data_IF_563834668309
#
_entry.id   IF_563834668309
#
_cell.length_a   1.000
_cell.length_b   1.000
_cell.length_c   1.000
_cell.angle_alpha   90.00
_cell.angle_beta   90.00
_cell.angle_gamma   90.00
#
_symmetry.space_group_name_H-M   'P 1'
#
loop_
_entity.id
_entity.type
_entity.pdbx_description
1 polymer ?
#
# COMPACT_ATOMS: atom_id res chain seq x y z
N UNK A 1 31.51 18.75 -54.38
CA UNK A 1 30.67 19.86 -54.68
C UNK A 1 28.97 18.95 -54.52
N UNK A 2 28.38 19.43 -53.42
CA UNK A 2 26.92 19.33 -53.48
C UNK A 2 26.52 17.67 -53.23
N UNK A 3 25.51 17.22 -51.98
CA UNK A 3 24.91 18.10 -51.02
C UNK A 3 23.85 16.81 -50.56
N UNK A 4 24.20 16.90 -48.91
CA UNK A 4 23.07 16.03 -48.19
C UNK A 4 21.59 15.65 -48.31
N UNK A 5 21.15 14.25 -48.19
CA UNK A 5 19.82 14.65 -47.35
C UNK A 5 18.99 12.85 -48.12
N UNK A 6 18.79 12.31 -47.18
CA UNK A 6 17.95 12.75 -45.66
C UNK A 6 17.94 11.07 -44.99
N UNK A 7 18.58 11.09 -43.67
CA UNK A 7 18.08 10.02 -43.44
C UNK A 7 18.28 10.71 -41.71
N UNK A 8 17.36 10.89 -41.36
CA UNK A 8 16.71 11.50 -39.37
C UNK A 8 15.20 11.83 -39.86
N UNK A 9 14.31 10.86 -39.46
CA UNK A 9 12.69 11.09 -39.10
C UNK A 9 12.06 10.23 -38.94
N UNK A 10 12.83 9.00 -37.74
CA UNK A 10 12.03 8.65 -36.96
C UNK A 10 11.73 8.26 -35.75
N UNK A 11 12.19 9.56 -35.26
CA UNK A 11 12.56 9.27 -33.59
C UNK A 11 12.12 10.16 -32.20
N UNK A 12 10.58 10.29 -33.04
CA UNK A 12 9.90 11.42 -32.73
C UNK A 12 8.36 10.92 -32.46
N UNK A 13 8.31 10.02 -32.13
CA UNK A 13 7.11 9.25 -31.88
C UNK A 13 7.05 8.11 -30.33
N UNK A 14 7.86 7.88 -29.30
CA UNK A 14 7.79 7.89 -28.25
C UNK A 14 7.74 8.88 -27.79
N UNK A 15 6.10 9.56 -27.71
CA UNK A 15 5.72 10.21 -26.79
C UNK A 15 5.74 9.68 -25.29
N UNK A 16 6.48 9.94 -24.27
CA UNK A 16 6.62 9.69 -23.02
C UNK A 16 5.03 10.07 -22.48
N UNK A 17 4.17 8.96 -23.15
CA UNK A 17 2.52 8.90 -22.43
C UNK A 17 2.94 9.46 -20.73
N UNK A 18 2.91 9.98 -20.39
CA UNK A 18 2.69 9.97 -18.98
C UNK A 18 1.26 9.55 -18.31
N UNK A 19 1.28 8.44 -17.34
CA UNK A 19 0.25 7.84 -16.87
C UNK A 19 -0.75 8.69 -16.30
N UNK A 20 -1.81 8.76 -16.61
CA UNK A 20 -3.17 9.90 -16.49
C UNK A 20 -3.38 9.37 -15.24
N UNK A 21 -3.92 10.64 -14.13
CA UNK A 21 -4.56 10.15 -12.98
C UNK A 21 -5.67 8.78 -12.58
N UNK A 22 -6.84 8.52 -13.50
CA UNK A 22 -7.17 7.70 -13.54
C UNK A 22 -6.36 6.20 -13.71
N UNK A 23 -4.98 5.94 -14.68
CA UNK A 23 -4.13 4.69 -14.07
C UNK A 23 -3.21 5.10 -13.35
N UNK A 24 -3.16 5.76 -12.53
CA UNK A 24 -2.22 5.84 -11.84
C UNK A 24 -3.28 5.76 -10.12
N UNK A 25 -4.43 5.90 -10.30
CA UNK A 25 -5.53 5.32 -8.85
C UNK A 25 -5.69 3.81 -9.29
N UNK A 26 -5.75 3.86 -10.41
CA UNK A 26 -5.99 2.00 -10.84
C UNK A 26 -4.87 1.21 -10.09
N UNK A 27 -3.20 1.90 -10.88
CA UNK A 27 -2.17 1.11 -10.38
C UNK A 27 -2.08 0.69 -9.04
N UNK A 28 -2.35 2.16 -8.23
CA UNK A 28 -2.29 1.87 -6.93
C UNK A 28 -3.22 0.82 -5.77
N UNK A 29 -4.71 0.92 -6.67
CA UNK A 29 -5.43 0.26 -6.34
C UNK A 29 -5.18 -1.20 -6.52
N UNK A 30 -4.17 -1.80 -7.45
CA UNK A 30 -4.03 -2.73 -8.05
C UNK A 30 -2.85 -3.03 -7.02
N UNK A 31 -1.84 -2.57 -6.13
CA UNK A 31 -0.77 -2.73 -5.79
C UNK A 31 -0.79 -2.97 -4.22
N UNK A 32 -2.39 -2.09 -4.05
CA UNK A 32 -2.39 -2.36 -2.18
C UNK A 32 -3.65 -3.58 -1.72
N UNK A 33 -4.19 -3.64 -3.02
CA UNK A 33 -4.74 -5.34 -2.98
C UNK A 33 -4.07 -6.47 -2.49
N UNK A 34 -2.86 -6.24 -3.80
CA UNK A 34 -1.36 -6.90 -3.48
C UNK A 34 -0.67 -7.00 -2.43
N UNK A 35 -0.66 -5.86 -1.42
CA UNK A 35 -0.15 -5.34 -0.43
C UNK A 35 -0.83 -6.38 0.54
N UNK A 36 -2.00 -6.05 0.75
CA UNK A 36 -2.82 -6.45 1.66
C UNK A 36 -2.84 -8.11 1.99
N UNK A 37 -3.71 -8.61 0.47
CA UNK A 37 -3.17 -10.15 0.26
C UNK A 37 -1.93 -10.82 0.40
N UNK A 38 -1.03 -10.48 0.06
CA UNK A 38 0.16 -11.10 0.40
C UNK A 38 1.18 -10.64 1.94
N UNK A 39 0.30 -9.79 2.33
CA UNK A 39 0.42 -9.70 3.75
C UNK A 39 0.90 -11.32 4.39
N UNK A 40 2.07 -11.39 5.56
CA UNK A 40 1.99 -12.68 6.16
C UNK A 40 1.25 -12.46 7.35
N UNK A 41 1.71 -11.31 7.85
CA UNK A 41 0.52 -10.85 8.90
C UNK A 41 -1.16 -11.85 8.51
N UNK A 42 -1.42 -11.01 7.84
CA UNK A 42 -2.91 -11.94 7.05
C UNK A 42 -3.08 -13.27 6.66
N UNK A 43 -2.24 -13.68 6.72
CA UNK A 43 -1.97 -15.59 6.34
C UNK A 43 -1.72 -15.83 7.47
N UNK A 44 -0.95 -15.35 8.84
CA UNK A 44 -1.03 -16.35 10.17
C UNK A 44 -2.48 -16.11 10.69
N UNK A 45 -2.92 -14.94 10.48
CA UNK A 45 -4.65 -14.57 11.61
C UNK A 45 -5.78 -15.57 10.64
N UNK A 46 -5.99 -15.51 8.96
CA UNK A 46 -6.43 -16.32 8.67
C UNK A 46 -6.35 -18.09 8.83
N UNK A 47 -5.17 -18.88 9.24
CA UNK A 47 -4.53 -19.90 9.48
C UNK A 47 -5.46 -19.68 11.15
N UNK A 48 -5.58 -19.01 12.29
CA UNK A 48 -6.42 -18.77 13.10
C UNK A 48 -8.16 -18.76 13.02
N UNK A 49 -8.24 -18.20 12.46
CA UNK A 49 -9.87 -17.64 11.72
C UNK A 49 -10.35 -18.95 11.40
N UNK A 50 -9.55 -19.50 10.11
CA UNK A 50 -9.76 -20.62 9.25
C UNK A 50 -11.25 -20.40 8.62
N UNK A 51 -11.20 -18.95 7.95
CA UNK A 51 -12.39 -18.98 6.93
C UNK A 51 -13.44 -18.50 7.51
N UNK A 52 -13.69 -18.32 9.23
CA UNK A 52 -15.51 -18.17 9.55
C UNK A 52 -15.73 -16.56 9.24
N UNK A 53 -16.55 -16.54 9.21
CA UNK A 53 -17.25 -15.34 9.25
C UNK A 53 -17.52 -14.91 10.67
N UNK A 54 -17.88 -15.67 11.82
CA UNK A 54 -18.67 -15.50 13.09
C UNK A 54 -17.38 -16.27 13.96
N UNK A 55 -16.97 -15.27 15.04
CA UNK A 55 -16.30 -15.68 15.87
C UNK A 55 -15.84 -16.73 17.34
N UNK A 56 -15.72 -17.60 17.74
CA UNK A 56 -15.73 -17.80 19.07
C UNK A 56 -15.35 -16.91 19.65
N UNK A 57 -15.29 -16.94 21.21
CA UNK A 57 -14.63 -15.80 22.25
C UNK A 57 -13.22 -16.08 22.37
N UNK A 58 -12.67 -17.44 22.23
CA UNK A 58 -11.77 -18.14 21.98
C UNK A 58 -10.68 -17.75 21.04
N UNK A 59 -11.63 -17.64 20.29
CA UNK A 59 -10.88 -17.56 18.75
C UNK A 59 -10.36 -16.52 18.53
N UNK A 60 -11.45 -15.15 18.99
CA UNK A 60 -11.15 -14.06 19.13
C UNK A 60 -9.55 -13.49 20.44
N UNK A 61 -9.59 -14.41 21.47
CA UNK A 61 -8.85 -14.00 22.28
C UNK A 61 -7.13 -14.87 21.31
N UNK A 62 -7.19 -15.33 20.70
CA UNK A 62 -5.83 -15.81 20.25
C UNK A 62 -5.60 -14.99 18.85
N UNK A 63 -6.70 -14.40 18.59
CA UNK A 63 -6.09 -13.25 17.30
C UNK A 63 -5.46 -12.62 17.92
N UNK A 64 -6.17 -11.53 19.11
CA UNK A 64 -5.94 -11.08 20.04
C UNK A 64 -4.32 -10.96 20.40
N UNK A 65 -4.17 -12.09 20.51
CA UNK A 65 -2.66 -12.52 21.45
C UNK A 65 -1.74 -12.70 20.46
N UNK A 66 -2.04 -12.87 19.01
CA UNK A 66 -1.62 -12.47 17.79
C UNK A 66 -1.40 -11.06 16.96
N UNK A 67 -2.07 -10.46 17.36
CA UNK A 67 -2.25 -8.68 17.50
C UNK A 67 -3.11 -8.71 15.99
N UNK A 68 -3.87 -9.72 15.56
CA UNK A 68 -4.89 -9.30 14.30
C UNK A 68 -5.71 -8.34 14.26
N UNK A 69 -6.17 -7.89 15.49
CA UNK A 69 -6.81 -6.48 15.07
C UNK A 69 -6.45 -5.46 14.54
N UNK A 70 -4.91 -5.41 14.29
CA UNK A 70 -4.57 -3.88 13.58
C UNK A 70 -4.50 -4.80 11.81
N UNK A 71 -4.92 -6.05 11.65
CA UNK A 71 -4.47 -6.33 9.93
C UNK A 71 -5.76 -6.91 9.50
N UNK A 72 -5.73 -6.22 8.06
CA UNK A 72 -6.65 -6.05 7.27
C UNK A 72 -7.08 -7.54 6.97
N UNK A 73 -8.13 -7.94 6.63
CA UNK A 73 -8.99 -9.06 6.74
C UNK A 73 -8.50 -10.16 5.07
N UNK A 74 -9.31 -8.80 4.25
CA UNK A 74 -8.78 -8.76 2.60
C UNK A 74 -9.36 -7.89 1.86
N UNK A 75 -8.89 -7.53 1.16
CA UNK A 75 -7.91 -6.19 -0.03
C UNK A 75 -9.90 -5.87 0.10
N UNK A 76 -10.75 -7.01 -0.51
CA UNK A 76 -12.06 -6.66 -1.39
C UNK A 76 -13.03 -6.11 -0.27
N UNK A 77 -12.54 -6.33 1.11
CA UNK A 77 -13.01 -5.51 2.01
C UNK A 77 -12.67 -4.39 2.37
N UNK A 78 -11.75 -3.56 1.54
CA UNK A 78 -11.29 -2.78 1.96
C UNK A 78 -11.15 -1.36 0.82
N UNK A 79 -11.52 -0.27 1.50
CA UNK A 79 -12.11 0.56 0.43
C UNK A 79 -10.94 1.84 0.95
N UNK A 80 -10.65 2.55 -0.37
CA UNK A 80 -10.06 4.02 -0.38
C UNK A 80 -10.70 4.88 0.03
N UNK A 81 -10.35 5.63 0.64
CA UNK A 81 -10.57 7.36 1.43
C UNK A 81 -9.30 8.10 0.98
N UNK A 82 -10.03 9.35 0.83
CA UNK A 82 -9.27 10.48 0.86
C UNK A 82 -8.31 10.04 -0.07
N UNK A 83 -8.12 9.73 -1.35
CA UNK A 83 -6.63 9.17 -2.52
C UNK A 83 -6.53 11.02 -3.11
N UNK A 84 -5.06 10.85 -2.86
CA UNK A 84 -4.96 12.16 -3.60
C UNK A 84 -3.63 11.90 -4.38
N UNK A 85 -3.33 12.34 -5.29
CA UNK A 85 -2.20 12.72 -6.66
C UNK A 85 -1.31 13.93 -6.28
N UNK A 86 0.09 13.84 -6.00
CA UNK A 86 0.76 14.70 -5.71
C UNK A 86 1.91 14.63 -6.71
N UNK A 87 1.98 15.85 -7.31
CA UNK A 87 3.09 16.03 -8.61
C UNK A 87 4.48 17.31 -7.64
N UNK A 88 5.68 16.47 -7.00
CA UNK A 88 6.46 17.08 -6.67
C UNK A 88 7.95 16.56 -7.74
N UNK A 89 8.47 16.30 -7.85
CA UNK A 89 9.61 15.83 -8.10
C UNK A 89 9.55 14.42 -8.64
N UNK A 90 8.88 13.74 -7.97
CA UNK A 90 8.43 12.09 -8.20
C UNK A 90 6.85 12.49 -8.20
N UNK A 91 6.07 11.46 -8.58
CA UNK A 91 4.40 11.78 -8.29
C UNK A 91 4.47 10.56 -7.15
N UNK A 92 3.66 10.90 -6.24
CA UNK A 92 3.11 10.06 -5.15
C UNK A 92 1.33 10.41 -5.06
N UNK A 93 1.13 9.20 -4.95
CA UNK A 93 -0.31 8.63 -4.62
C UNK A 93 -0.22 8.25 -2.60
N UNK A 94 -1.17 9.49 -2.39
CA UNK A 94 -1.46 9.04 -0.47
C UNK A 94 -3.10 9.02 -0.33
N UNK A 95 -2.88 8.26 0.29
CA UNK A 95 -4.24 8.58 0.61
C UNK A 95 -4.71 7.33 2.12
N UNK A 96 -6.58 7.10 2.20
CA UNK A 96 -6.39 6.33 2.93
C UNK A 96 -7.09 4.98 2.84
N UNK A 97 -6.83 3.62 3.85
CA UNK A 97 -7.94 2.70 3.39
C UNK A 97 -8.78 2.33 4.98
N UNK A 98 -9.29 1.77 4.57
CA UNK A 98 -10.44 1.41 5.74
C UNK A 98 -10.97 -0.11 5.46
N UNK A 99 -11.46 -0.87 6.10
CA UNK A 99 -11.34 -2.32 6.38
C UNK A 99 -11.74 -2.99 6.96
N UNK A 100 -12.31 -4.04 7.46
CA UNK A 100 -12.39 -4.71 8.50
C UNK A 100 -11.18 -5.34 8.77
N UNK A 101 -10.81 -5.84 10.02
CA UNK A 101 -9.50 -6.07 10.73
C UNK A 101 -10.17 -8.01 10.81
N UNK A 102 -9.03 -9.17 11.41
CA UNK A 102 -9.70 -10.35 11.80
C UNK A 102 -10.37 -10.45 13.28
N UNK A 103 -10.54 -9.92 13.97
CA UNK A 103 -11.49 -9.92 14.75
C UNK A 103 -12.80 -8.71 14.54
N UNK A 104 -12.67 -8.57 13.42
CA UNK A 104 -14.48 -7.85 13.05
C UNK A 104 -14.33 -6.36 13.20
N UNK A 105 -13.40 -5.45 14.11
CA UNK A 105 -13.64 -4.07 14.04
C UNK A 105 -13.27 -3.66 12.30
N UNK A 106 -13.52 -2.77 12.48
CA UNK A 106 -13.05 -1.69 11.15
C UNK A 106 -11.93 -0.76 11.56
N UNK A 107 -11.01 -1.25 11.04
CA UNK A 107 -9.54 -0.16 11.03
C UNK A 107 -9.51 0.78 9.43
N UNK A 108 -8.52 1.63 10.20
CA UNK A 108 -8.25 2.74 9.35
C UNK A 108 -6.56 3.17 9.09
N UNK A 109 -5.91 3.23 7.45
CA UNK A 109 -5.19 2.97 7.84
C UNK A 109 -4.58 4.83 6.40
N UNK A 110 -3.51 4.64 6.71
CA UNK A 110 -2.87 5.47 5.49
C UNK A 110 -1.83 5.00 4.90
N UNK A 111 -2.05 5.12 3.72
CA UNK A 111 -0.46 5.05 2.74
C UNK A 111 0.33 5.98 1.48
N UNK A 112 0.94 5.59 1.34
CA UNK A 112 1.87 6.36 0.46
C UNK A 112 2.27 5.04 -0.61
N UNK A 113 1.96 5.84 -2.07
CA UNK A 113 2.50 4.95 -3.23
C UNK A 113 3.48 5.48 -4.29
N UNK A 114 4.56 5.25 -4.25
CA UNK A 114 5.34 5.53 -5.65
C UNK A 114 5.17 4.42 -7.14
N UNK A 115 4.26 5.25 -7.86
CA UNK A 115 4.17 4.28 -9.39
C UNK A 115 5.81 3.95 -9.58
N UNK A 116 6.59 4.91 -9.82
CA UNK A 116 8.13 4.92 -10.49
C UNK A 116 8.82 3.67 -9.76
N UNK A 117 8.66 3.70 -8.46
CA UNK A 117 9.10 2.68 -8.06
C UNK A 117 8.30 1.07 -7.60
N UNK A 118 7.27 1.62 -7.92
CA UNK A 118 6.21 0.30 -7.63
C UNK A 118 6.41 0.02 -5.85
N UNK A 119 6.32 0.89 -5.35
CA UNK A 119 6.72 0.67 -3.79
C UNK A 119 5.77 1.44 -3.19
N UNK A 120 4.76 0.63 -2.39
CA UNK A 120 3.52 0.76 -1.54
C UNK A 120 4.00 0.76 0.11
N UNK A 121 3.61 2.01 0.70
CA UNK A 121 4.06 1.59 2.30
C UNK A 121 2.50 1.64 3.10
N UNK A 122 2.19 1.04 4.08
CA UNK A 122 0.71 1.11 4.66
C UNK A 122 1.59 1.50 5.67
N UNK A 123 1.23 2.80 6.36
CA UNK A 123 1.22 3.22 7.80
C UNK A 123 1.19 2.05 8.58
N UNK A 124 2.67 1.80 9.74
CA UNK A 124 2.47 0.77 10.33
C UNK A 124 1.78 1.26 11.78
N UNK A 125 1.25 0.20 12.60
CA UNK A 125 0.84 0.37 13.85
C UNK A 125 0.72 -0.54 14.55
N UNK A 126 1.60 -2.00 14.48
CA UNK A 126 2.19 -2.65 15.03
C UNK A 126 3.22 -3.71 14.90
N UNK A 127 3.12 -4.86 15.71
CA UNK A 127 4.78 -5.26 15.31
C UNK A 127 3.73 -6.38 13.84
N UNK A 128 2.79 -6.60 13.79
CA UNK A 128 2.79 -7.91 13.00
C UNK A 128 2.40 -6.80 11.30
N UNK A 129 2.65 -5.72 11.45
CA UNK A 129 3.13 -4.80 10.15
C UNK A 129 4.46 -4.93 9.99
N UNK A 130 5.22 -5.24 10.39
CA UNK A 130 7.31 -5.36 10.72
C UNK A 130 7.04 -6.35 9.70
N UNK A 131 7.68 -5.55 8.39
CA UNK A 131 8.31 -6.76 7.34
C UNK A 131 10.30 -7.70 8.40
N UNK A 132 10.35 -8.46 7.83
CA UNK A 132 11.35 -9.27 8.04
C UNK A 132 12.90 -8.26 8.15
N UNK A 133 12.94 -7.08 7.25
CA UNK A 133 14.20 -6.45 7.06
C UNK A 133 13.99 -5.31 8.12
N UNK A 134 12.89 -4.96 8.64
CA UNK A 134 12.45 -4.02 10.26
C UNK A 134 12.62 -4.39 11.26
N UNK A 135 12.72 -5.87 11.32
CA UNK A 135 12.87 -6.05 12.84
C UNK A 135 13.36 -5.22 13.48
N UNK A 136 14.31 -4.89 13.64
CA UNK A 136 15.56 -4.11 14.10
C UNK A 136 14.83 -2.97 14.82
N UNK A 137 13.78 -2.23 13.87
CA UNK A 137 13.01 -1.02 14.34
C UNK A 137 11.62 -1.12 15.18
N UNK A 138 11.58 -0.24 15.96
CA UNK A 138 10.37 -0.47 16.99
C UNK A 138 9.47 0.05 16.33
N UNK A 139 8.33 -0.04 16.46
CA UNK A 139 6.72 0.16 15.47
C UNK A 139 6.60 1.69 15.75
N UNK A 140 7.12 2.38 16.87
CA UNK A 140 7.41 3.78 17.11
C UNK A 140 8.29 4.50 15.48
N UNK A 141 9.43 3.88 15.88
CA UNK A 141 10.70 4.12 15.04
C UNK A 141 10.08 4.26 13.36
N UNK A 142 9.29 3.45 13.16
CA UNK A 142 8.70 2.53 11.69
C UNK A 142 7.30 4.02 11.37
N UNK A 143 6.83 4.44 12.24
CA UNK A 143 5.36 5.16 12.49
C UNK A 143 6.23 6.97 11.83
N UNK A 144 7.56 6.99 12.77
CA UNK A 144 8.24 8.22 12.74
C UNK A 144 8.62 8.48 10.75
N UNK A 145 9.00 6.97 10.78
CA UNK A 145 9.71 6.81 9.50
C UNK A 145 8.58 7.25 8.21
N UNK A 146 7.86 6.95 8.31
CA UNK A 146 6.26 6.87 7.42
C UNK A 146 5.76 8.50 8.12
N UNK A 147 5.75 8.85 8.85
CA UNK A 147 5.40 10.81 8.81
C UNK A 147 6.02 11.10 8.33
N UNK A 148 7.38 11.32 8.25
CA UNK A 148 8.62 11.73 7.75
C UNK A 148 8.06 11.58 6.11
N UNK A 149 7.80 10.31 5.77
CA UNK A 149 7.87 10.12 4.67
C UNK A 149 6.80 11.05 3.99
N UNK A 150 5.01 10.95 4.67
CA UNK A 150 3.82 11.65 4.39
C UNK A 150 4.12 12.83 4.25
N UNK A 151 4.73 13.62 5.01
CA UNK A 151 5.23 14.62 5.40
C UNK A 151 6.39 15.28 3.99
N UNK A 152 6.95 14.38 3.43
CA UNK A 152 7.97 15.38 2.30
C UNK A 152 6.73 14.57 1.17
N UNK A 153 6.18 14.01 1.12
CA UNK A 153 5.57 13.32 -0.29
C UNK A 153 3.86 13.98 -0.73
N UNK A 154 3.58 13.37 0.45
CA UNK A 154 2.22 14.44 0.63
C UNK A 154 1.65 15.38 0.95
N UNK A 155 2.39 16.93 0.74
CA UNK A 155 2.02 17.78 0.98
C UNK A 155 2.23 18.73 -0.21
#
# INVERSE_FOLDING_TARGET
MKWKGAWLLCLLLAGCDKPNDTQLVTETGRELQRTIDTNPARIRCEHIAKGRERLSRDVVQKLEASHCQNVLRSATETNFTDTTIYHHNTVMICGGITGKSFTGTFISRRFIFSPDEKALVIEPVSEADKTRFEGQKTVQQLQDDFNRQHQQYCQ
#
